data_IF_644011517429
#
_entry.id   IF_644011517429
#
_cell.length_a   1.000
_cell.length_b   1.000
_cell.length_c   1.000
_cell.angle_alpha   90.00
_cell.angle_beta   90.00
_cell.angle_gamma   90.00
#
_symmetry.space_group_name_H-M   'P 1'
#
loop_
_entity.id
_entity.type
_entity.pdbx_description
1 polymer ?
#
# COMPACT_ATOMS: atom_id res chain seq x y z
N UNK A 1 -0.99 -36.79 -52.51
CA UNK A 1 -2.04 -36.80 -52.18
C UNK A 1 -1.12 -36.40 -50.92
N UNK A 2 -1.81 -34.73 -50.32
CA UNK A 2 -1.26 -34.40 -49.07
C UNK A 2 -1.88 -34.77 -47.69
N UNK A 3 -2.26 -35.06 -46.28
CA UNK A 3 -3.03 -35.27 -45.38
C UNK A 3 -2.91 -33.91 -44.59
N UNK A 4 -3.74 -32.85 -43.99
CA UNK A 4 -3.57 -31.88 -43.50
C UNK A 4 -3.89 -31.89 -41.95
N UNK A 5 -2.03 -31.25 -41.72
CA UNK A 5 -2.07 -31.49 -40.10
C UNK A 5 -2.89 -30.22 -39.07
N UNK A 6 -3.78 -30.16 -38.08
CA UNK A 6 -4.61 -29.34 -37.60
C UNK A 6 -3.24 -28.72 -36.86
N UNK A 7 -3.66 -27.53 -37.01
CA UNK A 7 -2.90 -25.99 -36.35
C UNK A 7 -3.93 -25.20 -35.71
N UNK A 8 -3.76 -25.49 -34.31
CA UNK A 8 -4.70 -25.26 -33.12
C UNK A 8 -4.30 -23.80 -32.98
N UNK A 9 -4.78 -22.43 -33.26
CA UNK A 9 -4.38 -21.64 -33.16
C UNK A 9 -4.28 -21.10 -31.19
N UNK A 10 -3.27 -21.23 -30.31
CA UNK A 10 -3.40 -21.09 -29.43
C UNK A 10 -3.16 -19.25 -29.34
N UNK A 11 -3.90 -18.46 -29.16
CA UNK A 11 -3.95 -17.03 -29.00
C UNK A 11 -2.71 -17.08 -27.57
N UNK A 12 -2.21 -16.85 -27.30
CA UNK A 12 -1.18 -16.77 -26.23
C UNK A 12 -1.71 -15.26 -25.73
N UNK A 13 -2.52 -15.91 -24.90
CA UNK A 13 -3.61 -14.70 -24.09
C UNK A 13 -2.22 -14.21 -22.77
N UNK A 14 -1.70 -13.14 -22.56
CA UNK A 14 -0.63 -12.88 -21.75
C UNK A 14 -0.90 -12.95 -20.30
N UNK A 15 -0.16 -13.79 -19.57
CA UNK A 15 0.01 -13.98 -18.05
C UNK A 15 -0.63 -12.60 -17.61
N UNK A 16 -1.56 -13.09 -16.69
CA UNK A 16 -1.80 -11.88 -15.31
C UNK A 16 -0.75 -11.76 -14.84
N UNK A 17 0.35 -12.16 -14.91
CA UNK A 17 1.71 -12.06 -14.12
C UNK A 17 2.26 -11.14 -14.05
N UNK A 18 1.87 -10.30 -15.34
CA UNK A 18 2.98 -9.19 -15.85
C UNK A 18 2.31 -8.12 -15.62
N UNK A 19 0.97 -7.39 -15.05
CA UNK A 19 0.99 -6.38 -14.70
C UNK A 19 0.66 -5.82 -13.76
N UNK A 20 1.72 -6.62 -12.55
CA UNK A 20 2.06 -5.73 -11.06
C UNK A 20 3.31 -6.00 -10.66
N UNK A 21 4.57 -5.99 -11.91
CA UNK A 21 5.95 -6.00 -11.97
C UNK A 21 6.60 -4.80 -11.25
N UNK A 22 5.99 -4.10 -11.64
CA UNK A 22 7.50 -2.63 -11.42
C UNK A 22 7.23 -2.23 -9.79
N UNK A 23 6.80 -2.34 -9.19
CA UNK A 23 6.12 -1.63 -8.00
C UNK A 23 6.62 -1.49 -6.69
N UNK A 24 7.32 -2.61 -6.00
CA UNK A 24 8.03 -3.05 -4.98
C UNK A 24 9.50 -2.21 -5.12
N UNK A 25 9.76 -1.02 -5.70
CA UNK A 25 11.11 -0.25 -5.08
C UNK A 25 10.63 0.02 -3.81
N UNK A 26 11.57 -0.45 -3.11
CA UNK A 26 12.11 0.39 -2.09
C UNK A 26 11.87 1.81 -2.16
N UNK A 27 11.13 2.56 -0.84
CA UNK A 27 10.79 3.72 -1.29
C UNK A 27 12.09 4.82 -0.87
N UNK A 28 11.99 6.18 -1.86
CA UNK A 28 12.97 6.57 -2.00
C UNK A 28 13.40 7.70 -0.89
N UNK A 29 12.32 7.88 -0.18
CA UNK A 29 12.77 7.73 1.42
C UNK A 29 13.78 7.64 1.92
N UNK A 30 14.31 6.11 1.38
CA UNK A 30 15.25 5.37 2.45
C UNK A 30 16.51 6.28 2.01
N UNK A 31 16.32 6.62 1.35
CA UNK A 31 17.52 8.16 0.83
C UNK A 31 17.81 9.50 1.56
N UNK A 32 16.71 9.37 1.83
CA UNK A 32 17.02 11.00 3.26
C UNK A 32 17.86 10.41 4.74
N UNK A 33 18.93 10.72 4.68
CA UNK A 33 19.40 10.29 6.24
C UNK A 33 19.05 11.24 7.52
N UNK A 34 18.15 12.01 7.14
CA UNK A 34 17.84 12.67 8.10
C UNK A 34 16.45 12.07 8.68
N UNK A 35 15.62 11.53 8.03
CA UNK A 35 14.73 10.54 8.22
C UNK A 35 15.16 9.04 8.77
N UNK A 36 16.12 8.85 8.00
CA UNK A 36 16.58 7.47 9.11
C UNK A 36 17.07 7.57 10.26
N UNK A 37 17.79 8.57 10.60
CA UNK A 37 18.27 9.51 11.65
C UNK A 37 17.10 9.32 12.76
N UNK A 38 15.98 10.28 12.33
CA UNK A 38 15.33 10.36 13.11
C UNK A 38 14.29 9.26 13.89
N UNK A 39 14.08 8.33 13.14
CA UNK A 39 13.53 6.92 13.09
C UNK A 39 14.34 5.92 14.41
N UNK A 40 15.52 5.98 13.84
CA UNK A 40 16.52 5.31 14.64
C UNK A 40 16.14 5.99 16.10
N UNK A 41 16.68 7.08 16.15
CA UNK A 41 16.60 7.95 17.42
C UNK A 41 15.21 7.84 18.68
N UNK A 42 14.29 7.52 17.64
CA UNK A 42 12.72 7.58 18.45
C UNK A 42 12.22 6.34 18.32
N UNK A 43 12.51 4.80 17.94
CA UNK A 43 12.36 3.80 17.18
C UNK A 43 12.45 2.57 18.75
N UNK A 44 13.05 2.85 18.96
CA UNK A 44 13.42 2.48 21.16
C UNK A 44 12.24 2.94 21.88
N UNK A 45 11.50 3.95 21.89
CA UNK A 45 11.01 4.87 22.74
C UNK A 45 9.55 4.11 22.26
N UNK A 46 8.99 3.85 21.32
CA UNK A 46 7.83 3.83 20.68
C UNK A 46 7.53 2.47 21.38
N UNK A 47 5.90 2.73 21.89
CA UNK A 47 5.45 1.38 22.23
C UNK A 47 4.29 0.26 21.14
N UNK A 48 3.37 -0.51 21.19
CA UNK A 48 2.70 -1.20 20.77
C UNK A 48 2.44 -0.39 19.81
N UNK A 49 1.71 0.71 20.10
CA UNK A 49 0.85 1.42 18.74
C UNK A 49 1.41 2.18 17.99
N UNK A 50 2.47 3.28 18.70
CA UNK A 50 3.12 3.52 17.39
C UNK A 50 3.82 2.64 16.87
N UNK A 51 4.37 1.58 17.00
CA UNK A 51 4.70 0.50 16.32
C UNK A 51 3.83 -0.17 15.54
N UNK A 52 2.69 -0.46 15.63
CA UNK A 52 1.91 -0.75 14.60
C UNK A 52 1.69 0.22 13.65
N UNK A 53 1.23 1.54 14.30
CA UNK A 53 1.08 2.42 13.39
C UNK A 53 2.11 2.65 12.00
N UNK A 54 3.09 2.97 12.70
CA UNK A 54 4.57 2.72 11.41
C UNK A 54 4.47 1.17 10.49
N UNK A 55 4.02 0.24 10.83
CA UNK A 55 3.17 -1.35 9.94
C UNK A 55 2.37 -0.62 9.21
N UNK A 56 1.46 0.23 9.78
CA UNK A 56 -0.05 0.29 8.72
C UNK A 56 0.67 1.34 7.47
N UNK A 57 1.50 2.40 8.12
CA UNK A 57 2.02 3.42 7.34
C UNK A 57 2.82 2.50 6.03
N UNK A 58 3.72 1.81 6.72
CA UNK A 58 4.49 0.90 5.78
C UNK A 58 3.64 0.33 4.43
N UNK A 59 2.62 -0.40 4.94
CA UNK A 59 1.98 -1.02 4.33
C UNK A 59 1.71 0.08 3.16
N UNK A 60 0.83 0.97 3.36
CA UNK A 60 0.55 2.09 2.62
C UNK A 60 1.18 2.74 1.98
N UNK A 61 2.28 2.78 2.07
CA UNK A 61 3.13 3.44 1.12
C UNK A 61 4.23 2.21 0.29
N UNK A 62 3.88 0.89 0.44
CA UNK A 62 4.06 -0.25 -0.47
C UNK A 62 3.07 -0.45 -1.54
N UNK A 63 1.41 -0.01 -0.81
CA UNK A 63 0.68 -0.19 -1.91
C UNK A 63 0.50 0.80 -3.01
N UNK A 64 1.02 1.72 -2.70
CA UNK A 64 1.03 3.24 -3.58
C UNK A 64 0.62 3.38 -4.46
N UNK A 65 0.23 2.08 -5.33
CA UNK A 65 -0.17 1.80 -6.87
C UNK A 65 -1.84 2.04 -6.82
N UNK A 66 -2.76 1.62 -5.63
CA UNK A 66 -3.80 1.84 -5.38
C UNK A 66 -4.10 2.74 -4.29
N UNK A 67 -2.93 3.31 -3.23
CA UNK A 67 -3.18 4.16 -1.96
C UNK A 67 -2.40 5.54 -2.50
N UNK A 68 -2.76 6.95 -2.45
CA UNK A 68 -2.36 7.76 -2.56
C UNK A 68 -2.36 8.81 -0.98
N UNK A 69 -0.56 8.30 -0.60
CA UNK A 69 -0.29 8.61 1.01
C UNK A 69 0.80 9.14 0.38
N UNK A 70 1.17 10.51 0.33
CA UNK A 70 2.37 10.84 0.06
C UNK A 70 3.01 10.77 1.42
N UNK A 71 2.79 10.92 2.53
CA UNK A 71 3.40 10.52 3.89
C UNK A 71 3.49 9.78 4.44
N UNK A 72 3.14 8.31 3.90
CA UNK A 72 2.99 7.23 4.42
C UNK A 72 4.58 6.21 4.50
N UNK A 73 5.57 6.59 3.32
CA UNK A 73 6.92 6.35 3.41
C UNK A 73 7.66 6.68 4.19
N UNK A 74 7.38 8.12 4.92
CA UNK A 74 8.11 8.93 6.16
C UNK A 74 8.11 8.52 7.33
N UNK A 75 6.82 8.59 7.25
CA UNK A 75 5.98 7.64 8.45
C UNK A 75 6.20 6.69 9.26
N UNK A 76 6.25 5.48 7.96
CA UNK A 76 6.86 4.05 8.27
C UNK A 76 8.11 3.86 9.06
N UNK A 77 8.97 4.64 8.20
CA UNK A 77 10.07 4.41 8.99
C UNK A 77 11.25 3.67 8.34
N UNK A 78 12.18 3.22 8.19
CA UNK A 78 12.89 2.25 7.11
C UNK A 78 12.67 0.79 7.68
N UNK A 79 13.03 0.75 9.10
CA UNK A 79 12.86 -0.66 9.33
C UNK A 79 11.70 -1.41 9.12
N UNK A 80 10.10 -0.57 9.19
CA UNK A 80 8.99 -1.01 8.55
C UNK A 80 8.94 -0.98 7.44
N UNK A 81 9.08 -0.04 6.21
CA UNK A 81 9.27 -0.38 5.29
C UNK A 81 10.21 -1.75 4.68
N UNK A 82 11.33 -1.81 4.91
CA UNK A 82 11.91 -3.62 4.69
C UNK A 82 11.35 -4.64 5.32
N UNK A 83 10.66 -4.57 6.50
CA UNK A 83 10.17 -5.65 7.13
C UNK A 83 8.90 -6.16 6.26
N UNK A 84 7.67 -4.89 6.07
CA UNK A 84 6.75 -4.98 4.88
C UNK A 84 7.06 -5.32 3.76
N UNK A 85 8.21 -4.41 3.06
CA UNK A 85 8.76 -5.42 1.68
C UNK A 85 8.88 -6.45 1.75
N UNK A 86 9.57 -7.07 2.46
CA UNK A 86 10.60 -8.48 2.37
C UNK A 86 9.04 -9.08 2.72
N UNK A 87 8.25 -9.11 3.85
CA UNK A 87 6.95 -9.91 3.69
C UNK A 87 6.32 -10.08 2.30
N UNK A 88 5.79 -8.80 1.89
CA UNK A 88 5.30 -9.36 0.35
C UNK A 88 6.06 -9.39 -0.72
N UNK A 89 7.43 -9.33 -0.41
CA UNK A 89 8.39 -10.16 -1.54
C UNK A 89 8.29 -11.65 -1.44
N UNK A 90 8.38 -12.35 -0.23
CA UNK A 90 8.24 -13.65 0.42
C UNK A 90 6.53 -13.92 -0.25
N UNK A 91 5.37 -13.67 -0.08
CA UNK A 91 3.97 -13.69 -0.40
C UNK A 91 4.04 -14.00 -1.93
N UNK A 92 4.99 -13.24 -2.72
CA UNK A 92 5.01 -13.21 -4.32
C UNK A 92 5.26 -14.65 -5.02
N UNK A 93 6.55 -14.67 -4.40
CA UNK A 93 7.73 -15.84 -4.54
C UNK A 93 7.02 -17.10 -4.17
N UNK A 94 6.12 -17.07 -2.54
CA UNK A 94 5.41 -18.18 -2.59
C UNK A 94 4.23 -18.91 -3.32
N UNK A 95 3.79 -17.76 -4.00
CA UNK A 95 2.76 -17.59 -4.96
C UNK A 95 1.26 -17.62 -3.73
N UNK A 96 1.43 -16.65 -2.87
CA UNK A 96 0.25 -16.45 -1.98
C UNK A 96 -0.91 -16.15 -2.41
N UNK A 97 -2.23 -16.65 -2.04
CA UNK A 97 -3.52 -16.18 -2.62
C UNK A 97 -3.58 -14.79 -1.89
N UNK A 98 -2.96 -13.86 -1.19
CA UNK A 98 -2.68 -12.76 -0.93
C UNK A 98 -1.82 -12.28 -0.47
N UNK A 99 -1.60 -10.95 -0.37
CA UNK A 99 -0.29 -10.28 -0.73
C UNK A 99 -0.22 -9.61 0.73
N UNK A 100 0.81 -9.53 1.82
CA UNK A 100 0.71 -8.66 2.93
C UNK A 100 0.49 -6.88 2.46
N UNK A 101 -0.61 -6.55 3.56
CA UNK A 101 -1.06 -5.47 3.20
C UNK A 101 -1.63 -5.09 2.65
N UNK A 102 -2.70 -6.26 1.40
CA UNK A 102 -3.73 -5.77 1.13
C UNK A 102 -5.44 -5.64 1.66
N UNK A 103 -5.23 -6.15 2.81
CA UNK A 103 -6.44 -5.51 3.76
C UNK A 103 -6.42 -4.16 4.43
N UNK A 104 -5.24 -3.97 4.63
CA UNK A 104 -4.37 -2.26 5.12
C UNK A 104 -5.07 -1.29 3.79
N UNK A 105 -4.73 -2.43 2.63
CA UNK A 105 -5.03 -1.06 1.26
C UNK A 105 -6.73 -1.05 1.18
N UNK A 106 -7.15 -2.04 1.22
CA UNK A 106 -8.83 -2.17 1.57
C UNK A 106 -9.39 -0.89 2.21
N UNK A 107 -8.90 -1.16 3.71
CA UNK A 107 -9.20 -0.18 4.71
C UNK A 107 -9.11 1.22 3.94
N UNK A 108 -7.81 1.57 3.90
CA UNK A 108 -7.99 2.76 3.91
C UNK A 108 -8.57 3.45 2.64
N UNK A 109 -8.47 2.82 1.14
CA UNK A 109 -9.85 3.08 -0.04
C UNK A 109 -11.30 2.93 0.73
N UNK A 110 -11.31 2.06 1.86
CA UNK A 110 -12.88 2.32 2.21
C UNK A 110 -13.05 3.72 3.09
N UNK A 111 -11.91 4.05 4.04
CA UNK A 111 -12.20 4.81 4.77
C UNK A 111 -12.14 6.07 4.32
N UNK A 112 -11.06 6.36 2.92
CA UNK A 112 -10.96 7.96 2.14
C UNK A 112 -12.41 8.03 1.28
N UNK A 113 -12.63 7.20 1.10
CA UNK A 113 -14.23 6.97 0.01
C UNK A 113 -15.42 7.38 0.97
N UNK A 114 -15.60 6.93 2.20
CA UNK A 114 -16.40 7.70 3.28
C UNK A 114 -16.47 8.51 3.83
N UNK A 115 -14.87 9.25 4.21
CA UNK A 115 -15.27 10.42 4.54
C UNK A 115 -15.09 11.81 3.35
N UNK A 116 -14.95 11.33 1.97
CA UNK A 116 -14.95 11.96 0.90
C UNK A 116 -16.56 11.81 0.89
N UNK A 117 -16.90 11.05 0.54
CA UNK A 117 -18.84 11.23 0.33
C UNK A 117 -19.42 12.01 1.34
N UNK A 118 -18.77 11.30 3.08
CA UNK A 118 -19.08 12.57 4.39
C UNK A 118 -19.01 14.06 3.91
N UNK A 119 -18.22 14.31 3.15
CA UNK A 119 -17.73 15.62 3.27
C UNK A 119 -18.38 16.35 2.71
N UNK A 120 -18.95 15.83 0.70
CA UNK A 120 -19.44 15.96 -0.08
C UNK A 120 -20.93 16.46 0.08
N UNK A 121 -21.50 15.32 0.97
CA UNK A 121 -23.25 15.22 1.57
C UNK A 121 -22.86 16.88 2.21
N UNK A 122 -22.18 16.87 3.41
CA UNK A 122 -23.00 17.97 4.26
C UNK A 122 -21.88 19.46 3.55
N UNK A 123 -21.51 19.27 2.58
CA UNK A 123 -21.66 20.79 1.66
C UNK A 123 -22.75 21.04 1.16
N UNK A 124 -23.18 20.07 0.49
CA UNK A 124 -24.37 19.99 -0.30
C UNK A 124 -25.31 20.79 0.52
N UNK A 125 -25.51 19.96 1.66
CA UNK A 125 -26.55 20.71 2.57
C UNK A 125 -26.33 22.06 2.87
N UNK A 126 -25.00 22.62 2.75
CA UNK A 126 -25.46 24.26 2.91
C UNK A 126 -24.54 24.53 4.56
N UNK A 127 -24.25 23.47 4.71
CA UNK A 127 -23.63 23.39 6.46
C UNK A 127 -22.52 24.36 6.44
N UNK A 128 -22.31 25.47 6.76
CA UNK A 128 -21.21 26.67 7.03
C UNK A 128 -19.73 25.87 7.57
N UNK A 129 -20.31 24.88 8.82
CA UNK A 129 -19.03 24.18 8.72
C UNK A 129 -18.97 22.40 9.09
N UNK A 130 -18.38 21.84 8.53
CA UNK A 130 -18.35 20.51 8.04
C UNK A 130 -16.90 20.50 9.47
N UNK A 131 -17.30 19.42 10.51
CA UNK A 131 -15.95 18.83 11.09
C UNK A 131 -15.90 17.52 11.35
N UNK A 132 -14.40 17.33 11.01
CA UNK A 132 -14.00 15.24 11.10
C UNK A 132 -13.37 15.37 11.97
N UNK A 133 -13.81 14.10 12.49
CA UNK A 133 -12.91 13.89 13.49
C UNK A 133 -11.86 12.24 13.47
N UNK A 134 -11.08 12.30 13.36
CA UNK A 134 -10.61 10.75 13.43
C UNK A 134 -9.70 10.42 14.94
N UNK A 135 -10.24 8.92 15.29
CA UNK A 135 -10.15 8.85 16.65
C UNK A 135 -9.12 7.96 16.48
N UNK A 136 -7.84 7.60 17.44
CA UNK A 136 -7.04 7.00 16.87
C UNK A 136 -6.14 6.96 16.35
N UNK A 137 -5.84 8.46 15.60
CA UNK A 137 -5.28 9.04 14.60
C UNK A 137 -3.60 8.94 14.89
#
# INVERSE_FOLDING_TARGET
>A
MLKPGAGGGETEQPSPAGWWQPELKVPEVLLSESVKRLHASIEEEWDSVERTACQTAASRALWKHVIHDPLAEILAGEKHLRSSHGKMMADRLNNAREISGVMLAVRTLWFDSKLEAAVESLRAFGEAETQVVLLGA
#
